data_IF_571327217038
#
_entry.id   IF_571327217038
#
_cell.length_a   1.000
_cell.length_b   1.000
_cell.length_c   1.000
_cell.angle_alpha   90.00
_cell.angle_beta   90.00
_cell.angle_gamma   90.00
#
_symmetry.space_group_name_H-M   'P 1'
#
loop_
_entity.id
_entity.type
_entity.pdbx_description
1 polymer ?
#
# COMPACT_ATOMS: atom_id res chain seq x y z
N UNK A 1 -12.34 -10.89 -23.72
CA UNK A 1 -12.21 -10.32 -22.53
C UNK A 1 -12.90 -11.50 -21.88
N UNK A 2 -11.79 -12.19 -20.36
CA UNK A 2 -12.28 -13.33 -19.66
C UNK A 2 -13.07 -12.36 -18.67
N UNK A 3 -14.17 -12.92 -18.33
CA UNK A 3 -14.78 -11.96 -17.59
C UNK A 3 -14.47 -11.81 -16.15
N UNK A 4 -14.67 -10.07 -16.68
CA UNK A 4 -13.65 -9.50 -15.68
C UNK A 4 -12.62 -8.48 -15.36
N UNK A 5 -11.52 -8.89 -16.66
CA UNK A 5 -10.35 -8.22 -16.32
C UNK A 5 -10.64 -6.45 -16.63
N UNK A 6 -10.29 -5.53 -16.30
CA UNK A 6 -10.18 -4.39 -16.96
C UNK A 6 -9.15 -3.45 -16.59
N UNK A 7 -8.65 -2.44 -17.28
CA UNK A 7 -7.68 -1.28 -16.64
C UNK A 7 -8.49 -0.13 -16.44
N UNK A 8 -8.59 0.29 -15.42
CA UNK A 8 -9.32 1.83 -15.14
C UNK A 8 -8.63 3.14 -15.54
N UNK A 9 -7.28 2.96 -15.07
CA UNK A 9 -6.26 4.00 -15.26
C UNK A 9 -4.74 3.58 -15.24
N UNK A 10 -3.85 4.43 -16.11
CA UNK A 10 -3.03 4.10 -16.17
C UNK A 10 -2.09 5.70 -16.10
N UNK A 11 -1.16 5.97 -15.35
CA UNK A 11 -1.05 7.44 -14.57
C UNK A 11 1.06 7.50 -14.96
N UNK A 12 1.49 8.59 -14.45
CA UNK A 12 2.86 8.47 -14.69
C UNK A 12 2.76 10.07 -13.76
N UNK A 13 3.63 9.79 -12.58
CA UNK A 13 4.14 10.95 -11.72
C UNK A 13 5.58 11.34 -11.75
N UNK A 14 6.55 12.28 -11.28
CA UNK A 14 7.53 12.43 -10.23
C UNK A 14 7.71 12.06 -9.36
N UNK A 15 8.91 11.65 -8.85
CA UNK A 15 8.77 11.67 -7.00
C UNK A 15 8.66 13.01 -6.77
N UNK A 16 8.86 14.47 -6.99
CA UNK A 16 8.79 15.78 -7.02
C UNK A 16 7.14 16.29 -7.47
N UNK A 17 6.41 15.24 -7.18
CA UNK A 17 4.73 15.44 -7.07
C UNK A 17 4.61 16.09 -8.58
N UNK A 18 5.29 16.15 -9.91
CA UNK A 18 4.75 16.89 -10.65
C UNK A 18 3.83 15.62 -11.40
N UNK A 19 2.56 15.83 -11.45
CA UNK A 19 1.88 15.18 -12.56
C UNK A 19 2.87 14.78 -14.12
N UNK A 20 2.86 13.82 -14.56
CA UNK A 20 3.46 13.69 -16.41
C UNK A 20 2.28 12.88 -17.28
N UNK A 21 1.70 11.87 -17.06
CA UNK A 21 0.48 11.68 -17.42
C UNK A 21 -0.68 10.92 -17.05
N UNK A 22 -1.66 11.47 -17.49
CA UNK A 22 -3.15 10.70 -17.09
C UNK A 22 -3.87 9.86 -17.64
N UNK A 23 -4.43 9.04 -18.23
CA UNK A 23 -5.04 8.79 -19.67
C UNK A 23 -7.00 8.75 -19.15
N UNK A 24 -6.94 8.96 -17.59
CA UNK A 24 -8.11 9.57 -17.69
C UNK A 24 -8.44 10.29 -16.28
N UNK A 25 -8.89 11.69 -16.36
CA UNK A 25 -9.32 12.47 -15.87
C UNK A 25 -9.80 12.27 -14.40
N UNK A 26 -10.71 11.41 -14.48
CA UNK A 26 -11.36 10.83 -13.27
C UNK A 26 -10.33 10.42 -12.10
N UNK A 27 -9.83 9.63 -12.32
CA UNK A 27 -8.77 8.92 -11.56
C UNK A 27 -7.86 9.95 -11.34
N UNK A 28 -6.90 11.19 -11.31
CA UNK A 28 -5.78 11.87 -11.67
C UNK A 28 -5.50 12.24 -10.29
N UNK A 29 -5.97 11.60 -9.40
CA UNK A 29 -5.65 11.75 -8.14
C UNK A 29 -5.25 10.94 -7.40
N UNK A 30 -5.18 9.99 -7.97
CA UNK A 30 -4.12 8.78 -7.79
C UNK A 30 -2.47 8.83 -8.55
N UNK A 31 -2.69 9.90 -8.98
CA UNK A 31 -1.44 10.74 -8.77
C UNK A 31 -0.71 10.86 -7.57
N UNK A 32 -1.45 11.67 -7.13
CA UNK A 32 -0.72 12.48 -5.94
C UNK A 32 -0.95 11.19 -4.82
N UNK A 33 -1.86 10.58 -4.50
CA UNK A 33 -2.02 9.50 -4.21
C UNK A 33 -0.78 8.41 -3.89
N UNK A 34 -0.34 8.55 -5.13
CA UNK A 34 0.59 7.80 -5.05
C UNK A 34 2.24 8.20 -4.17
N UNK A 35 2.20 9.70 -4.71
CA UNK A 35 3.34 10.13 -4.35
C UNK A 35 2.88 9.86 -2.18
N UNK A 36 2.08 10.46 -1.99
CA UNK A 36 1.57 10.37 -0.41
C UNK A 36 1.96 9.10 -0.42
N UNK A 37 1.68 7.47 -0.50
CA UNK A 37 2.40 6.76 -0.68
C UNK A 37 3.29 6.25 -0.73
N UNK A 38 4.01 6.49 -1.59
CA UNK A 38 5.40 5.83 -1.96
C UNK A 38 5.98 6.71 -0.56
N UNK A 39 6.06 8.28 -0.52
CA UNK A 39 6.54 8.76 0.82
C UNK A 39 6.61 7.75 2.04
N UNK A 40 5.30 7.82 2.74
CA UNK A 40 4.95 6.91 3.61
C UNK A 40 5.26 5.95 4.05
N UNK A 41 4.84 4.93 2.96
CA UNK A 41 5.09 3.29 3.07
C UNK A 41 6.57 3.51 3.34
N UNK A 42 7.29 3.99 2.29
CA UNK A 42 8.59 3.23 2.41
C UNK A 42 9.40 4.28 3.31
N UNK A 43 8.89 5.01 3.90
CA UNK A 43 9.57 5.50 5.34
C UNK A 43 9.42 4.81 6.12
N UNK A 44 8.43 4.11 6.62
CA UNK A 44 8.10 2.98 7.76
C UNK A 44 8.48 1.60 7.22
N UNK A 45 8.06 1.06 5.77
CA UNK A 45 8.66 -0.10 5.53
C UNK A 45 9.95 -0.43 5.37
N UNK A 46 10.78 0.51 4.71
CA UNK A 46 11.69 0.76 3.87
C UNK A 46 11.18 -0.24 2.16
N UNK A 47 12.35 -0.56 1.38
CA UNK A 47 12.49 -0.45 0.13
C UNK A 47 11.39 0.53 -0.84
N UNK A 48 10.79 -0.10 -2.01
CA UNK A 48 10.40 0.28 -3.48
C UNK A 48 8.87 0.08 -3.07
N UNK A 49 7.63 0.81 -3.18
CA UNK A 49 6.22 1.00 -3.27
C UNK A 49 6.31 0.08 -4.93
N UNK A 50 5.07 -1.41 -4.76
CA UNK A 50 5.32 -2.76 -5.60
C UNK A 50 3.95 -2.50 -6.01
N UNK A 51 2.73 -3.12 -5.18
CA UNK A 51 1.89 -2.60 -5.20
C UNK A 51 0.19 -2.79 -3.83
N UNK A 52 -0.57 -2.53 -4.21
CA UNK A 52 -1.74 -2.13 -3.20
C UNK A 52 -2.85 -2.93 -3.59
N UNK A 53 -3.88 -3.06 -2.65
CA UNK A 53 -5.36 -4.19 -2.73
C UNK A 53 -6.64 -2.98 -2.28
N UNK A 54 -7.11 -2.30 -2.92
CA UNK A 54 -8.36 -1.77 -2.95
C UNK A 54 -9.66 -2.51 -2.58
N UNK A 55 -10.50 -2.15 -1.63
CA UNK A 55 -11.83 -2.70 -1.51
C UNK A 55 -12.70 -1.56 -1.65
N UNK A 56 -13.56 -1.75 -2.40
CA UNK A 56 -14.71 -0.87 -2.56
C UNK A 56 -16.12 -0.90 -1.60
N UNK A 57 -16.64 -0.15 -1.10
CA UNK A 57 -18.07 -0.62 -0.18
C UNK A 57 -19.13 -1.60 -0.84
N UNK A 58 -18.62 -2.19 -2.18
CA UNK A 58 -19.36 -3.07 -2.87
C UNK A 58 -18.85 -4.43 -2.79
N UNK A 59 -17.72 -4.25 -1.96
CA UNK A 59 -16.27 -5.25 -2.13
C UNK A 59 -15.85 -5.99 -3.06
N UNK A 60 -15.82 -4.40 -4.24
CA UNK A 60 -15.26 -4.91 -5.65
C UNK A 60 -13.59 -4.72 -5.16
N UNK A 61 -12.92 -6.09 -5.49
CA UNK A 61 -11.64 -5.92 -5.31
C UNK A 61 -10.51 -5.35 -6.28
N UNK A 62 -9.83 -3.93 -6.34
CA UNK A 62 -9.05 -4.10 -7.59
C UNK A 62 -7.91 -3.97 -6.88
N UNK A 63 -6.66 -3.67 -7.97
CA UNK A 63 -5.15 -3.39 -7.52
C UNK A 63 -4.65 -2.47 -8.13
N UNK A 64 -3.76 -1.71 -7.02
CA UNK A 64 -2.51 -0.86 -8.39
C UNK A 64 -1.68 -1.32 -8.20
N UNK A 65 -0.88 -1.00 -9.58
CA UNK A 65 0.80 -1.83 -9.40
C UNK A 65 1.21 -0.38 -9.85
N UNK A 66 2.76 -0.30 -8.91
CA UNK A 66 3.70 0.68 -9.12
C UNK A 66 4.99 0.30 -9.73
N UNK A 67 5.52 1.52 -10.76
CA UNK A 67 7.09 0.74 -11.33
C UNK A 67 7.68 1.89 -11.07
N UNK A 68 9.06 2.10 -9.65
CA UNK A 68 9.62 3.27 -9.99
C UNK A 68 10.73 3.03 -10.90
N UNK A 69 11.20 3.91 -12.10
CA UNK A 69 12.14 4.12 -12.51
C UNK A 69 12.90 5.20 -12.79
N UNK A 70 14.32 5.76 -12.59
CA UNK A 70 14.74 7.39 -12.75
C UNK A 70 13.34 8.43 -12.17
N UNK A 71 13.76 8.15 -10.82
CA UNK A 71 12.66 9.01 -9.94
C UNK A 71 11.50 9.78 -10.48
N UNK A 72 10.43 8.46 -11.89
CA UNK A 72 9.68 8.89 -12.24
C UNK A 72 8.70 7.67 -11.87
N UNK A 73 7.29 8.00 -10.90
CA UNK A 73 6.45 6.23 -10.87
C UNK A 73 5.56 6.77 -11.60
N UNK A 74 5.63 4.96 -12.22
CA UNK A 74 4.59 4.53 -13.21
C UNK A 74 3.46 3.60 -12.59
N UNK A 75 2.08 4.13 -12.69
CA UNK A 75 1.25 3.61 -12.02
C UNK A 75 0.37 3.14 -12.92
N UNK A 76 -0.59 1.87 -12.61
CA UNK A 76 -1.73 1.10 -13.25
C UNK A 76 -2.40 0.80 -11.83
N UNK A 77 -3.86 0.72 -12.83
CA UNK A 77 -5.26 0.71 -11.46
C UNK A 77 -6.03 0.17 -12.68
N UNK A 78 -6.71 -1.21 -11.64
CA UNK A 78 -7.75 -1.89 -12.04
C UNK A 78 -8.17 -3.59 -11.83
N UNK A 79 -8.49 -4.44 -12.45
CA UNK A 79 -8.56 -5.65 -11.97
C UNK A 79 -7.74 -6.70 -13.49
N UNK A 80 -6.69 -7.15 -12.85
CA UNK A 80 -5.57 -7.14 -14.19
C UNK A 80 -4.75 -8.35 -13.66
N UNK A 81 -4.43 -9.93 -14.39
CA UNK A 81 -3.26 -10.18 -13.77
C UNK A 81 -1.82 -9.77 -13.49
N UNK A 82 -1.31 -10.28 -12.46
CA UNK A 82 0.11 -9.54 -11.90
C UNK A 82 1.31 -9.54 -12.61
N UNK A 83 1.39 -10.48 -13.72
CA UNK A 83 2.26 -10.29 -14.97
C UNK A 83 1.90 -9.50 -15.77
N UNK A 84 0.80 -9.13 -16.22
CA UNK A 84 0.10 -8.15 -17.14
C UNK A 84 0.41 -6.73 -17.14
N UNK A 85 0.27 -6.45 -15.63
CA UNK A 85 0.49 -5.20 -14.82
C UNK A 85 1.62 -4.55 -15.03
N UNK A 86 2.82 -5.70 -14.53
CA UNK A 86 4.14 -5.46 -14.83
C UNK A 86 4.25 -4.90 -16.19
N UNK A 87 4.04 -5.79 -16.95
CA UNK A 87 4.17 -6.02 -18.41
C UNK A 87 3.62 -4.17 -18.99
N UNK A 88 3.00 -4.21 -18.64
CA UNK A 88 2.17 -2.55 -18.89
C UNK A 88 3.19 -1.32 -18.25
N UNK A 89 3.40 -1.60 -17.06
CA UNK A 89 4.39 -0.78 -16.62
C UNK A 89 6.04 -0.78 -17.27
N UNK A 90 6.45 -1.82 -17.56
CA UNK A 90 7.73 -1.92 -18.19
C UNK A 90 7.25 -1.43 -19.62
N UNK A 91 6.37 -1.30 -20.08
CA UNK A 91 6.27 -1.04 -21.54
C UNK A 91 6.12 0.87 -21.31
N UNK A 92 4.85 1.29 -20.40
CA UNK A 92 5.28 2.75 -20.09
C UNK A 92 6.51 3.07 -19.94
N UNK A 93 7.39 2.90 -19.07
CA UNK A 93 8.31 3.17 -18.40
C UNK A 93 9.70 3.36 -19.84
N UNK A 94 9.91 2.18 -20.47
CA UNK A 94 10.09 2.41 -21.18
C UNK A 94 10.36 3.52 -23.26
N UNK A 95 8.86 3.21 -23.31
CA UNK A 95 8.26 4.01 -23.54
C UNK A 95 8.31 5.98 -23.88
N UNK A 96 7.93 5.98 -22.35
CA UNK A 96 8.14 7.29 -21.66
C UNK A 96 9.33 8.18 -21.36
N UNK A 97 10.73 7.03 -21.46
CA UNK A 97 11.93 7.14 -21.38
C UNK A 97 12.55 7.89 -22.77
N UNK A 98 12.16 6.92 -23.93
CA UNK A 98 12.63 7.45 -24.90
C UNK A 98 12.10 9.07 -25.26
N UNK A 99 10.61 9.55 -25.20
CA UNK A 99 10.11 10.16 -25.07
C UNK A 99 10.62 11.74 -24.51
N UNK A 100 10.90 11.64 -23.14
CA UNK A 100 11.78 12.37 -22.32
C UNK A 100 13.01 12.57 -22.61
N UNK A 101 13.87 11.38 -22.82
CA UNK A 101 15.32 11.55 -23.85
C UNK A 101 16.20 12.26 -22.71
N UNK A 102 16.10 11.47 -21.42
CA UNK A 102 16.77 12.01 -20.16
C UNK A 102 16.66 13.34 -19.74
N UNK A 103 15.83 14.25 -20.21
CA UNK A 103 15.13 15.55 -19.51
C UNK A 103 15.18 15.54 -18.32
N UNK A 104 15.38 16.30 -17.61
CA UNK A 104 14.93 16.28 -15.92
C UNK A 104 13.26 17.05 -16.46
N UNK A 105 12.37 16.28 -15.96
CA UNK A 105 11.09 16.16 -16.45
C UNK A 105 10.31 17.21 -15.40
N UNK A 106 10.92 17.45 -14.10
CA UNK A 106 10.02 18.81 -13.07
C UNK A 106 10.74 19.84 -13.47
N UNK A 107 11.76 20.52 -14.36
CA UNK A 107 12.21 21.43 -15.16
C UNK A 107 11.57 22.06 -16.28
N UNK A 108 10.67 21.03 -16.66
CA UNK A 108 9.67 21.02 -18.42
C UNK A 108 9.12 22.10 -18.28
N UNK A 109 9.65 23.01 -19.12
CA UNK A 109 8.15 23.60 -19.62
C UNK A 109 7.06 24.10 -20.42
N UNK A 110 5.56 24.21 -19.68
CA UNK A 110 4.68 24.14 -20.23
C UNK A 110 4.26 23.66 -21.77
N UNK A 111 4.94 23.52 -22.21
CA UNK A 111 4.80 23.04 -23.93
C UNK A 111 5.49 22.68 -24.20
N UNK A 112 6.51 21.93 -23.27
CA UNK A 112 7.22 20.75 -23.46
C UNK A 112 6.79 19.70 -22.52
N UNK A 113 5.83 19.53 -21.50
CA UNK A 113 5.44 19.14 -20.69
C UNK A 113 3.88 18.37 -21.54
N UNK A 114 3.16 19.30 -21.98
CA UNK A 114 2.18 19.40 -23.20
C UNK A 114 2.58 18.23 -24.66
N UNK A 115 3.59 18.68 -25.07
CA UNK A 115 3.95 18.00 -26.11
C UNK A 115 4.28 16.34 -25.75
N UNK A 116 5.03 16.10 -24.70
CA UNK A 116 5.16 15.00 -24.05
C UNK A 116 4.16 14.09 -23.84
N UNK A 117 3.24 14.58 -23.25
CA UNK A 117 1.55 14.12 -22.99
C UNK A 117 1.14 13.50 -24.15
N UNK A 118 1.44 14.59 -25.49
CA UNK A 118 0.49 14.33 -26.04
C UNK A 118 1.05 13.11 -26.82
N UNK A 119 2.40 13.29 -27.11
CA UNK A 119 3.16 12.19 -27.38
C UNK A 119 2.52 10.32 -26.99
N UNK A 120 2.61 10.62 -25.94
CA UNK A 120 2.74 9.46 -25.08
C UNK A 120 0.99 9.16 -25.17
N UNK A 121 0.18 9.75 -25.00
CA UNK A 121 -1.14 9.73 -25.06
C UNK A 121 -1.28 8.76 -26.44
N UNK A 122 -0.73 8.89 -27.13
CA UNK A 122 -0.99 7.49 -28.87
C UNK A 122 -0.25 6.67 -28.61
N UNK A 123 0.95 6.65 -28.16
CA UNK A 123 1.70 5.11 -27.06
C UNK A 123 0.79 4.33 -26.39
N UNK A 124 0.29 5.53 -25.40
CA UNK A 124 -0.64 4.49 -24.56
C UNK A 124 -1.95 4.15 -25.01
N UNK A 125 -2.62 4.25 -25.93
CA UNK A 125 -3.15 3.49 -26.82
C UNK A 125 -2.66 2.58 -27.49
N UNK A 126 -1.59 2.37 -28.16
CA UNK A 126 -0.67 1.30 -28.63
C UNK A 126 -0.50 0.30 -27.49
N UNK A 127 -0.01 0.89 -26.49
CA UNK A 127 -0.10 -0.11 -25.22
C UNK A 127 -1.04 -0.50 -24.56
N UNK A 128 -1.91 -0.47 -25.13
CA UNK A 128 -3.15 -0.77 -24.20
C UNK A 128 -3.72 -1.92 -25.17
N UNK A 129 -3.39 -2.18 -26.41
CA UNK A 129 -4.04 -2.54 -27.74
C UNK A 129 -3.55 -3.93 -27.24
N UNK A 130 -2.16 -3.84 -27.44
CA UNK A 130 -1.51 -4.83 -27.66
C UNK A 130 -1.44 -5.87 -26.08
N UNK A 131 -1.97 -5.10 -24.31
CA UNK A 131 -2.07 -5.96 -23.74
C UNK A 131 -3.23 -6.84 -23.93
N UNK A 132 -4.39 -5.79 -24.49
CA UNK A 132 -5.01 -7.03 -24.93
C UNK A 132 -4.97 -8.04 -25.53
N UNK A 133 -4.67 -8.31 -26.92
CA UNK A 133 -4.15 -9.32 -27.20
C UNK A 133 -3.44 -10.10 -26.73
N UNK A 134 -2.33 -9.77 -25.36
CA UNK A 134 -1.87 -10.94 -24.37
C UNK A 134 -2.74 -11.86 -23.66
N UNK A 135 -4.02 -11.72 -23.83
CA UNK A 135 -4.83 -12.68 -23.17
C UNK A 135 -4.47 -14.13 -22.93
N UNK A 136 -3.89 -15.00 -24.47
CA UNK A 136 -3.42 -16.26 -24.08
C UNK A 136 -1.88 -16.37 -24.04
N UNK A 137 -1.02 -16.03 -23.22
CA UNK A 137 0.20 -15.50 -23.15
C UNK A 137 0.25 -15.48 -20.65
N UNK A 138 -0.72 -14.56 -20.59
CA UNK A 138 -0.46 -14.83 -19.00
C UNK A 138 -1.23 -15.61 -18.25
N UNK A 139 -1.06 -16.69 -17.46
CA UNK A 139 -1.76 -17.26 -16.52
C UNK A 139 -2.11 -16.49 -14.88
N UNK A 140 -3.52 -16.34 -14.55
CA UNK A 140 -3.58 -16.02 -13.40
C UNK A 140 -2.98 -16.50 -12.13
N UNK A 141 -2.03 -17.55 -12.62
CA UNK A 141 -1.21 -17.88 -11.25
C UNK A 141 -0.35 -16.74 -11.28
N UNK A 142 -0.40 -16.73 -9.52
CA UNK A 142 0.57 -15.78 -8.75
C UNK A 142 1.77 -16.49 -8.29
N UNK A 143 3.15 -15.34 -8.41
CA UNK A 143 3.85 -16.85 -8.09
C UNK A 143 4.45 -16.41 -6.63
N UNK A 144 3.91 -17.72 -6.26
CA UNK A 144 4.37 -18.00 -4.77
C UNK A 144 5.33 -17.42 -4.52
N UNK A 145 5.29 -16.69 -2.71
CA UNK A 145 6.20 -16.70 -2.28
C UNK A 145 7.22 -17.56 -1.68
N UNK A 146 8.78 -16.91 -2.26
CA UNK A 146 9.59 -18.13 -1.40
C UNK A 146 9.51 -18.27 0.03
N UNK A 147 9.07 -17.10 0.29
CA UNK A 147 8.95 -17.20 2.26
C UNK A 147 7.73 -17.65 2.18
N UNK A 148 7.56 -18.62 3.41
CA UNK A 148 6.17 -19.41 3.96
C UNK A 148 5.84 -18.78 5.36
N UNK A 149 6.04 -17.67 5.50
CA UNK A 149 5.79 -17.19 6.72
C UNK A 149 5.74 -15.88 6.80
N UNK A 150 4.79 -15.65 7.45
CA UNK A 150 4.27 -13.97 8.06
C UNK A 150 4.96 -13.56 9.20
N UNK A 151 5.88 -12.18 9.11
CA UNK A 151 6.37 -11.91 10.61
C UNK A 151 5.64 -10.61 10.79
N UNK A 152 4.81 -10.74 12.23
CA UNK A 152 4.22 -9.11 12.50
C UNK A 152 5.20 -8.10 13.26
N UNK A 153 5.20 -7.08 12.87
CA UNK A 153 6.74 -6.14 13.30
C UNK A 153 5.47 -4.80 14.10
N UNK A 154 4.10 -4.26 14.22
CA UNK A 154 3.40 -3.81 14.28
C UNK A 154 2.10 -4.16 14.28
N UNK A 155 1.21 -3.99 15.31
CA UNK A 155 -0.10 -4.12 15.32
C UNK A 155 -0.81 -2.80 16.08
N UNK A 156 -1.73 -2.45 15.45
CA UNK A 156 -2.67 -1.04 15.77
C UNK A 156 -3.87 -1.46 15.50
N UNK A 157 -4.48 -0.83 16.62
CA UNK A 157 -6.01 -0.87 16.68
C UNK A 157 -6.37 0.55 16.65
N UNK A 158 -7.24 0.69 15.65
CA UNK A 158 -8.13 1.98 16.36
C UNK A 158 -9.51 1.94 16.21
N UNK A 159 -10.36 3.63 16.25
CA UNK A 159 -11.55 3.33 16.37
C UNK A 159 -11.87 4.71 15.89
N UNK A 160 -12.66 5.17 15.15
CA UNK A 160 -12.97 6.33 14.12
C UNK A 160 -11.74 7.46 14.34
N UNK A 161 -10.19 7.08 13.86
CA UNK A 161 -9.03 7.62 13.92
C UNK A 161 -8.85 7.99 15.37
N UNK A 162 -9.07 7.70 16.22
CA UNK A 162 -8.24 7.65 17.99
C UNK A 162 -7.49 6.13 17.67
N UNK A 163 -6.34 6.27 17.66
CA UNK A 163 -5.79 5.01 18.24
C UNK A 163 -5.80 4.10 19.66
N UNK A 164 -6.64 3.36 19.85
CA UNK A 164 -6.99 2.86 21.42
C UNK A 164 -6.09 1.26 21.52
N UNK A 165 -5.02 1.11 20.54
CA UNK A 165 -3.79 -0.42 20.84
C UNK A 165 -2.64 0.65 19.83
N UNK A 166 -1.38 0.60 20.26
CA UNK A 166 -0.47 0.93 19.20
C UNK A 166 0.67 -0.51 19.72
N UNK A 167 1.49 -0.93 19.21
CA UNK A 167 2.17 -2.69 19.60
C UNK A 167 3.26 -2.53 18.81
N UNK A 168 4.59 -2.20 18.67
CA UNK A 168 5.70 -2.38 18.46
C UNK A 168 6.34 -3.53 18.89
N UNK A 169 6.57 -4.32 17.65
CA UNK A 169 7.27 -5.41 18.38
C UNK A 169 8.57 -6.56 17.71
N UNK A 170 9.41 -4.98 17.59
CA UNK A 170 10.94 -5.01 17.53
C UNK A 170 11.15 -3.97 16.91
N UNK A 171 12.40 -3.87 16.54
CA UNK A 171 13.35 -2.98 15.34
C UNK A 171 13.44 -3.02 14.14
N UNK A 172 12.76 -3.78 13.59
CA UNK A 172 13.17 -4.10 11.66
C UNK A 172 12.45 -2.95 11.37
N UNK A 173 11.67 -2.58 11.70
CA UNK A 173 11.06 -1.17 11.18
C UNK A 173 11.75 0.40 10.98
N UNK A 174 11.61 0.86 9.75
CA UNK A 174 12.97 2.13 9.87
C UNK A 174 12.23 3.39 9.98
N UNK A 175 11.81 3.29 11.35
CA UNK A 175 11.54 4.64 12.12
C UNK A 175 12.56 5.62 13.18
N UNK A 176 12.16 6.57 12.41
CA UNK A 176 13.22 7.73 13.45
C UNK A 176 12.12 8.81 13.65
N UNK A 177 12.43 8.30 15.30
CA UNK A 177 12.08 9.10 16.61
C UNK A 177 12.17 10.67 16.97
N UNK A 178 12.01 12.08 16.36
CA UNK A 178 12.11 13.02 16.93
C UNK A 178 12.02 13.40 18.26
N UNK A 179 13.71 13.85 18.81
CA UNK A 179 13.71 14.01 20.16
C UNK A 179 14.56 13.43 20.76
N UNK A 180 14.67 13.98 22.11
CA UNK A 180 15.79 13.24 23.16
C UNK A 180 14.47 12.59 23.91
N UNK A 181 14.91 11.35 24.09
CA UNK A 181 14.07 10.55 24.99
C UNK A 181 14.15 9.80 27.00
N UNK A 182 13.70 10.11 27.58
CA UNK A 182 14.44 9.67 28.85
C UNK A 182 14.42 8.32 29.61
N UNK A 183 14.09 7.80 28.63
CA UNK A 183 13.66 6.19 28.54
C UNK A 183 13.46 5.53 27.10
N UNK A 184 13.52 4.11 27.10
CA UNK A 184 13.45 3.20 25.96
C UNK A 184 11.68 3.06 25.65
N UNK A 185 11.38 3.09 26.92
CA UNK A 185 9.40 3.19 26.86
C UNK A 185 8.88 4.36 26.13
N UNK A 186 9.61 5.61 26.37
CA UNK A 186 8.84 6.53 26.22
C UNK A 186 9.13 7.13 24.22
N UNK A 187 10.51 6.54 24.07
CA UNK A 187 10.67 6.33 22.84
C UNK A 187 10.06 5.13 21.88
N UNK A 188 9.63 4.09 22.31
CA UNK A 188 8.68 3.34 21.69
C UNK A 188 7.38 4.21 21.76
N UNK A 189 6.99 4.40 22.97
CA UNK A 189 5.44 4.87 22.48
C UNK A 189 5.41 5.98 21.58
N UNK A 190 6.44 6.93 21.34
CA UNK A 190 6.92 7.73 20.25
C UNK A 190 6.24 7.29 19.44
N UNK A 191 7.66 6.18 18.39
CA UNK A 191 7.35 5.14 17.85
C UNK A 191 5.81 4.68 17.18
N UNK A 192 5.68 3.91 18.50
CA UNK A 192 4.18 3.55 18.15
C UNK A 192 2.91 4.59 17.60
N UNK A 193 2.86 5.68 18.24
CA UNK A 193 2.20 7.38 17.64
C UNK A 193 2.17 7.47 16.49
N UNK A 194 3.84 7.87 16.13
CA UNK A 194 3.77 8.14 14.42
C UNK A 194 4.00 6.91 13.71
N UNK A 195 3.90 5.77 13.90
CA UNK A 195 3.18 4.58 13.06
C UNK A 195 1.94 4.58 12.93
N UNK A 196 1.35 5.06 14.37
CA UNK A 196 -0.24 5.13 14.42
C UNK A 196 -0.91 6.21 13.30
N UNK A 197 0.12 7.26 13.13
CA UNK A 197 -0.67 8.38 12.53
C UNK A 197 -0.30 8.38 11.46
N UNK A 198 0.74 7.52 11.00
CA UNK A 198 0.83 7.93 9.65
C UNK A 198 0.58 6.63 8.83
N UNK A 199 -0.13 5.50 9.47
CA UNK A 199 -1.05 4.59 8.99
C UNK A 199 -2.32 5.08 8.62
N UNK A 200 -3.05 6.18 9.56
CA UNK A 200 -4.36 6.46 9.68
C UNK A 200 -4.32 7.39 8.08
N UNK A 201 -3.09 8.45 8.20
CA UNK A 201 -3.12 9.19 7.13
C UNK A 201 -3.04 8.12 5.77
N UNK A 202 -2.65 7.07 5.89
CA UNK A 202 -2.27 6.58 4.37
C UNK A 202 -3.98 6.03 4.13
N UNK A 203 -4.50 5.38 5.18
CA UNK A 203 -5.99 5.01 5.22
C UNK A 203 -7.16 5.98 5.03
N UNK A 204 -7.00 7.28 5.62
CA UNK A 204 -7.55 8.29 5.13
C UNK A 204 -7.60 9.04 3.55
N UNK A 205 -6.14 8.96 3.03
CA UNK A 205 -6.04 9.78 2.20
C UNK A 205 -6.28 8.51 1.27
N UNK A 206 -6.60 7.61 1.26
CA UNK A 206 -6.92 6.38 -0.05
C UNK A 206 -8.25 6.38 0.00
N UNK A 207 -8.82 6.05 1.14
CA UNK A 207 -10.62 6.67 1.62
C UNK A 207 -10.52 7.84 0.84
N UNK A 208 -10.71 9.03 1.05
CA UNK A 208 -10.82 10.18 0.64
C UNK A 208 -10.93 10.64 -0.58
N UNK A 209 -10.03 9.70 -1.52
CA UNK A 209 -9.84 9.65 -2.95
C UNK A 209 -10.44 8.95 -3.69
N UNK A 210 -10.51 7.67 -3.34
CA UNK A 210 -11.13 6.17 -4.17
C UNK A 210 -12.06 5.94 -3.44
N UNK A 211 -12.89 6.20 -2.49
CA UNK A 211 -13.74 6.05 -1.43
C UNK A 211 -14.01 4.19 -1.64
N UNK A 212 -12.82 3.61 -1.66
CA UNK A 212 -12.36 2.31 -1.31
C UNK A 212 -11.38 2.41 0.02
N UNK A 213 -10.93 1.31 1.04
CA UNK A 213 -10.14 1.24 1.43
C UNK A 213 -9.14 0.31 1.34
N UNK A 214 -7.91 0.74 1.84
CA UNK A 214 -6.92 -0.08 1.18
C UNK A 214 -6.99 -1.72 2.60
N UNK A 215 -6.78 -2.78 1.65
CA UNK A 215 -6.75 -4.08 2.19
C UNK A 215 -5.23 -4.13 2.60
N UNK A 216 -4.63 -4.31 1.81
CA UNK A 216 -2.70 -4.18 2.12
C UNK A 216 -2.22 -3.08 0.70
N UNK A 217 -0.82 -3.01 1.17
CA UNK A 217 -0.05 -2.31 0.74
C UNK A 217 1.11 -2.85 0.91
N UNK A 218 2.00 -3.56 -0.45
CA UNK A 218 3.31 -3.86 -0.52
C UNK A 218 4.54 -2.95 -1.12
N UNK A 219 5.85 -3.01 -0.30
CA UNK A 219 6.87 -2.16 -0.41
C UNK A 219 7.61 -3.80 -0.82
N UNK A 220 8.21 -3.86 -2.03
CA UNK A 220 9.08 -4.77 -2.10
C UNK A 220 10.78 -4.38 -1.68
N UNK A 221 11.35 -5.10 -0.42
CA UNK A 221 12.53 -5.11 -0.40
C UNK A 221 14.08 -5.58 -1.12
N UNK A 222 13.45 -6.91 -1.80
CA UNK A 222 14.46 -7.30 -2.77
C UNK A 222 13.69 -8.15 -3.73
N UNK A 223 14.41 -9.69 -4.13
CA UNK A 223 14.05 -10.53 -5.23
C UNK A 223 12.70 -11.36 -3.66
N UNK A 224 11.81 -11.09 -4.15
CA UNK A 224 10.59 -11.32 -3.45
C UNK A 224 10.17 -11.66 -2.28
N UNK A 225 11.23 -11.05 -1.71
CA UNK A 225 11.22 -10.37 -0.07
C UNK A 225 10.15 -8.79 -0.31
N UNK A 226 9.11 -9.27 0.68
CA UNK A 226 7.71 -7.90 0.65
C UNK A 226 7.73 -7.92 2.16
N UNK A 227 7.17 -6.34 2.65
CA UNK A 227 6.68 -6.18 3.68
C UNK A 227 5.52 -5.53 3.81
N UNK A 228 4.44 -5.50 4.03
CA UNK A 228 3.15 -5.60 3.57
C UNK A 228 2.91 -4.24 5.34
N UNK A 229 2.01 -3.12 4.58
CA UNK A 229 0.39 -2.61 5.83
C UNK A 229 -0.56 -3.00 5.33
N UNK A 230 -0.97 -3.46 6.26
CA UNK A 230 -2.38 -4.61 5.98
C UNK A 230 -3.50 -3.96 6.99
N UNK A 231 -4.82 -3.73 6.78
CA UNK A 231 -5.75 -3.83 7.33
C UNK A 231 -7.15 -4.06 7.01
N UNK A 232 -7.62 -4.23 7.99
CA UNK A 232 -8.77 -5.43 8.61
C UNK A 232 -10.01 -4.42 9.45
N UNK A 233 -11.36 -3.98 8.50
CA UNK A 233 -12.56 -3.30 9.35
C UNK A 233 -13.11 -4.57 10.11
N UNK A 234 -13.26 -3.85 11.33
CA UNK A 234 -14.36 -4.76 12.32
C UNK A 234 -15.59 -3.65 12.19
N UNK A 235 -16.48 -4.41 12.98
CA UNK A 235 -18.02 -3.93 13.23
C UNK A 235 -17.49 -2.22 14.20
N UNK A 236 -18.63 -1.64 14.45
CA UNK A 236 -18.38 -0.23 15.05
C UNK A 236 -17.35 0.11 14.70
N UNK A 237 -17.36 0.65 13.68
CA UNK A 237 -15.81 1.68 12.77
C UNK A 237 -14.84 1.20 13.70
N UNK A 238 -14.12 0.10 14.06
CA UNK A 238 -12.70 -0.76 14.31
C UNK A 238 -12.11 -0.87 13.27
N UNK A 239 -10.87 -0.41 13.02
CA UNK A 239 -9.81 -0.96 12.10
C UNK A 239 -8.58 -1.43 12.60
N UNK A 240 -8.41 -2.42 12.25
CA UNK A 240 -6.73 -2.62 12.86
C UNK A 240 -6.10 -3.00 11.28
N UNK A 241 -4.80 -2.59 11.82
CA UNK A 241 -3.60 -2.24 10.95
C UNK A 241 -2.32 -2.60 11.57
N UNK A 242 -1.61 -3.81 10.81
CA UNK A 242 -0.56 -4.46 11.03
C UNK A 242 0.59 -4.11 9.64
N UNK A 243 2.06 -4.02 10.49
CA UNK A 243 3.21 -3.94 9.69
C UNK A 243 3.33 -5.38 9.82
N UNK A 244 4.12 -6.25 8.53
CA UNK A 244 4.56 -7.33 8.53
C UNK A 244 5.33 -7.70 7.39
N UNK A 245 6.17 -8.75 7.65
CA UNK A 245 7.28 -9.37 6.45
C UNK A 245 6.80 -10.35 6.08
N UNK A 246 6.87 -10.87 4.62
CA UNK A 246 7.12 -12.61 4.35
C UNK A 246 5.72 -12.83 3.16
N UNK A 247 5.36 -13.77 3.36
CA UNK A 247 4.06 -14.23 2.59
C UNK A 247 2.89 -13.44 3.28
N UNK A 248 2.18 -12.98 2.26
CA UNK A 248 0.79 -12.25 2.87
C UNK A 248 -0.48 -13.46 2.54
N UNK A 249 -0.33 -14.34 1.65
CA UNK A 249 -0.96 -15.55 1.84
C UNK A 249 -1.50 -15.95 2.97
N UNK A 250 -0.64 -16.03 4.10
CA UNK A 250 -0.78 -16.18 5.70
C UNK A 250 -1.59 -15.05 6.10
N UNK A 251 -2.27 -13.79 5.92
CA UNK A 251 -2.55 -13.08 6.52
C UNK A 251 -4.30 -13.23 7.16
N UNK A 252 -4.59 -13.91 6.30
CA UNK A 252 -6.08 -14.39 6.75
C UNK A 252 -6.23 -15.53 8.14
N UNK A 253 -4.65 -16.59 7.93
CA UNK A 253 -4.90 -17.10 9.17
C UNK A 253 -4.09 -15.96 10.19
N UNK A 254 -3.43 -15.37 10.51
CA UNK A 254 -2.91 -14.89 11.65
C UNK A 254 -4.16 -13.43 12.05
N UNK A 255 -4.87 -13.22 10.77
CA UNK A 255 -6.27 -12.20 11.61
C UNK A 255 -7.16 -13.13 12.03
N UNK A 256 -7.08 -14.42 11.83
CA UNK A 256 -8.27 -15.35 12.58
C UNK A 256 -7.27 -15.72 14.06
N UNK A 257 -6.48 -15.81 14.34
CA UNK A 257 -5.90 -15.96 15.49
C UNK A 257 -5.93 -15.05 16.16
N UNK A 258 -5.82 -13.43 15.84
CA UNK A 258 -5.87 -11.97 16.43
C UNK A 258 -7.54 -11.99 16.76
N UNK A 259 -8.18 -12.33 15.81
CA UNK A 259 -9.93 -12.16 16.23
C UNK A 259 -10.25 -12.96 17.58
N UNK A 260 -9.54 -13.62 17.96
CA UNK A 260 -9.79 -14.48 19.11
C UNK A 260 -9.67 -13.54 20.17
N UNK A 261 -8.98 -12.89 20.04
CA UNK A 261 -8.80 -11.78 21.33
C UNK A 261 -9.12 -10.54 21.02
N UNK A 262 -9.32 -10.09 19.62
CA UNK A 262 -9.70 -8.44 19.43
C UNK A 262 -11.12 -8.78 19.47
N UNK A 263 -11.89 -9.44 19.06
CA UNK A 263 -13.75 -9.77 18.81
C UNK A 263 -14.41 -8.76 20.00
N UNK A 264 -14.39 -9.45 21.01
CA UNK A 264 -14.59 -9.12 22.34
C UNK A 264 -14.72 -7.26 22.72
N UNK A 265 -13.64 -6.54 22.46
CA UNK A 265 -13.82 -4.91 22.58
C UNK A 265 -14.30 -4.45 21.38
N UNK A 266 -14.61 -5.36 20.11
CA UNK A 266 -15.18 -4.89 18.88
C UNK A 266 -16.86 -4.55 18.89
N UNK A 267 -17.22 -5.59 19.48
CA UNK A 267 -18.64 -5.32 19.14
C UNK A 267 -19.32 -4.83 19.87
N UNK A 268 -18.97 -3.88 20.87
CA UNK A 268 -19.72 -2.41 21.02
C UNK A 268 -18.93 -1.25 20.93
N UNK A 269 -19.43 -0.20 20.12
CA UNK A 269 -18.74 1.13 19.56
C UNK A 269 -17.79 1.75 20.98
N UNK A 270 -17.12 2.11 20.67
CA UNK A 270 -16.18 2.90 21.80
C UNK A 270 -16.80 4.07 22.15
N UNK A 271 -16.19 4.01 23.74
CA UNK A 271 -17.27 4.78 24.81
C UNK A 271 -16.28 5.88 25.35
N UNK A 272 -14.68 5.90 25.01
CA UNK A 272 -14.01 6.38 25.75
C UNK A 272 -13.16 5.85 26.78
N UNK A 273 -13.47 4.23 26.86
CA UNK A 273 -13.32 3.66 28.38
C UNK A 273 -11.66 2.73 27.62
N UNK A 274 -10.77 3.38 28.08
CA UNK A 274 -9.43 2.84 27.56
C UNK A 274 -9.02 1.19 28.34
N UNK A 275 -9.87 0.84 29.36
CA UNK A 275 -9.53 -0.44 30.60
C UNK A 275 -9.66 -1.36 29.36
N UNK A 276 -10.24 -1.82 28.74
CA UNK A 276 -10.61 -3.08 28.17
C UNK A 276 -9.54 -3.35 26.87
N UNK A 277 -9.22 -1.96 26.27
CA UNK A 277 -7.99 -1.80 25.36
C UNK A 277 -6.91 -2.03 25.82
N UNK A 278 -6.06 -1.48 27.07
CA UNK A 278 -5.13 -1.86 28.04
C UNK A 278 -5.17 -3.33 28.18
N UNK A 279 -5.93 -4.22 28.74
CA UNK A 279 -6.26 -5.21 29.19
C UNK A 279 -5.80 -6.32 27.92
N UNK A 280 -6.22 -5.91 26.67
CA UNK A 280 -6.03 -6.47 25.20
C UNK A 280 -5.05 -5.99 25.14
N UNK A 281 -4.29 -5.36 24.97
CA UNK A 281 -2.79 -4.29 24.59
C UNK A 281 -1.96 -5.88 25.08
N UNK A 282 -2.36 -5.90 26.77
CA UNK A 282 -0.65 -7.09 27.45
C UNK A 282 -0.98 -8.19 26.86
N UNK A 283 -2.52 -8.55 26.47
CA UNK A 283 -2.62 -9.83 26.45
C UNK A 283 -1.95 -10.29 24.82
N UNK A 284 -2.32 -9.41 23.96
CA UNK A 284 -1.53 -9.34 22.52
C UNK A 284 -0.04 -9.23 22.81
N UNK A 285 -0.13 -8.39 22.80
CA UNK A 285 1.72 -8.55 23.31
C UNK A 285 2.35 -9.44 23.55
N UNK A 286 1.70 -10.20 24.91
CA UNK A 286 2.67 -11.84 25.70
C UNK A 286 2.33 -12.41 24.13
N UNK A 287 1.47 -12.24 23.62
CA UNK A 287 1.11 -13.41 22.74
C UNK A 287 2.02 -13.21 21.44
N UNK A 288 2.22 -11.70 20.83
CA UNK A 288 2.90 -11.64 19.72
C UNK A 288 4.81 -12.06 20.13
N UNK A 289 5.01 -12.03 21.31
CA UNK A 289 6.33 -12.10 21.91
C UNK A 289 6.60 -13.54 21.69
N UNK A 290 5.65 -14.30 22.27
CA UNK A 290 5.64 -15.88 21.84
C UNK A 290 5.55 -16.35 20.66
N UNK A 291 4.71 -15.70 19.53
CA UNK A 291 4.48 -16.26 18.42
C UNK A 291 4.45 -15.01 17.23
N UNK A 292 4.92 -14.04 17.29
CA UNK A 292 4.96 -12.65 15.93
C UNK A 292 5.32 -13.59 14.56
N UNK A 293 5.67 -14.66 14.83
CA UNK A 293 5.82 -15.27 12.92
C UNK A 293 5.01 -16.61 12.75
N UNK A 294 4.05 -16.46 11.62
CA UNK A 294 3.14 -17.22 11.77
C UNK A 294 3.71 -18.29 10.07
N UNK A 295 3.02 -19.55 10.53
CA UNK A 295 3.29 -20.16 8.89
C UNK A 295 2.09 -20.82 8.41
#
# INVERSE_FOLDING_TARGET
>A
MSKGEYVKFIGITSKDRTPLFSNNKKFIYLLELTNNLDFIATSILGGGLDKMLLISGENEKEKTQFYLKDDIIYIVYGKFPDKKGKWLLEQMAKHYSDIVGGANVDELGKLEKYNIEKKFLSISKFILEEYLKMQEVFSDQDIPYVEDKLRVDYLGLSSKSIGVISLLLGDELNIDSPGVFDSVEEETEMKESMLTAKIEAIAANTLGNTGAVPRWIAVKLGFQNYRFLTFKEYKNDYFLSMLSEGNLEKLDSVEQELDKYISHVTDNPFSGNLRPFNQLKISLKDFLNEKRVFN
#
